data_IF_936633944229
#
_entry.id   IF_936633944229
#
_cell.length_a   1.000
_cell.length_b   1.000
_cell.length_c   1.000
_cell.angle_alpha   90.00
_cell.angle_beta   90.00
_cell.angle_gamma   90.00
#
_symmetry.space_group_name_H-M   'P 1'
#
loop_
_entity.id
_entity.type
_entity.pdbx_description
1 polymer ?
#
# COMPACT_ATOMS: atom_id res chain seq x y z
N UNK A 1 -22.46 15.94 -2.58
CA UNK A 1 -21.44 15.14 -3.13
C UNK A 1 -20.39 16.81 -2.78
N UNK A 2 -19.68 16.52 -1.94
CA UNK A 2 -18.80 18.23 -1.76
C UNK A 2 -17.64 17.93 -2.51
N UNK A 3 -16.40 18.92 -2.90
CA UNK A 3 -15.36 19.36 -3.76
C UNK A 3 -14.57 18.10 -3.79
N UNK A 4 -14.27 18.35 -1.96
CA UNK A 4 -13.22 17.60 -1.76
C UNK A 4 -13.34 16.27 -1.83
N UNK A 5 -14.79 15.71 -1.48
CA UNK A 5 -14.90 14.28 -1.88
C UNK A 5 -15.13 13.77 -2.89
N UNK A 6 -15.44 14.59 -4.31
CA UNK A 6 -15.25 14.13 -5.06
C UNK A 6 -13.65 14.42 -5.72
N UNK A 7 -12.68 15.14 -5.13
CA UNK A 7 -11.57 14.97 -5.52
C UNK A 7 -11.05 13.48 -5.19
N UNK A 8 -11.22 13.46 -3.81
CA UNK A 8 -10.55 11.92 -2.71
C UNK A 8 -10.90 10.86 -4.10
N UNK A 9 -12.11 10.85 -4.29
CA UNK A 9 -12.40 9.79 -5.37
C UNK A 9 -12.07 9.97 -6.48
N UNK A 10 -11.52 10.80 -7.37
CA UNK A 10 -10.82 10.80 -8.59
C UNK A 10 -9.51 10.41 -8.09
N UNK A 11 -8.79 10.64 -7.64
CA UNK A 11 -7.75 10.15 -7.14
C UNK A 11 -7.54 8.95 -6.33
N UNK A 12 -8.50 8.20 -5.82
CA UNK A 12 -8.51 7.08 -5.97
C UNK A 12 -8.34 5.92 -7.12
N UNK A 13 -9.96 6.50 -7.63
CA UNK A 13 -9.89 6.24 -9.20
C UNK A 13 -8.89 6.32 -10.23
N UNK A 14 -8.09 6.92 -9.81
CA UNK A 14 -6.65 7.48 -11.17
C UNK A 14 -5.49 5.85 -10.00
N UNK A 15 -5.46 6.01 -8.57
CA UNK A 15 -4.49 4.96 -8.49
C UNK A 15 -5.11 3.81 -8.96
N UNK A 16 -6.16 3.23 -8.98
CA UNK A 16 -6.76 2.05 -9.35
C UNK A 16 -6.79 1.72 -11.07
N UNK A 17 -6.86 3.01 -11.83
CA UNK A 17 -6.57 2.72 -13.39
C UNK A 17 -5.01 3.05 -13.50
N UNK A 18 -3.83 3.04 -12.64
CA UNK A 18 -2.84 3.00 -12.51
C UNK A 18 -2.30 1.68 -12.56
N UNK A 19 -3.08 0.96 -11.25
CA UNK A 19 -2.48 -0.68 -10.71
C UNK A 19 -2.88 -1.13 -12.01
N UNK A 20 -4.23 -0.94 -12.46
CA UNK A 20 -4.97 -1.53 -13.70
C UNK A 20 -4.37 -1.71 -15.27
N UNK A 21 -3.79 -0.65 -15.16
CA UNK A 21 -2.26 -0.51 -16.61
C UNK A 21 -1.26 -1.23 -16.06
N UNK A 22 -0.81 -1.23 -15.25
CA UNK A 22 0.70 -2.10 -14.65
C UNK A 22 0.39 -3.87 -15.20
N UNK A 23 -1.25 -4.08 -14.47
CA UNK A 23 -1.27 -5.44 -14.24
C UNK A 23 -1.89 -6.09 -15.50
N UNK A 24 -2.24 -5.20 -16.44
CA UNK A 24 -2.36 -5.53 -18.20
C UNK A 24 -1.05 -5.49 -18.65
N UNK A 25 -0.33 -4.49 -18.55
CA UNK A 25 1.25 -5.54 -19.15
C UNK A 25 1.91 -6.04 -18.43
N UNK A 26 1.63 -6.66 -17.17
CA UNK A 26 2.17 -8.45 -17.01
C UNK A 26 1.57 -9.28 -17.02
N UNK A 27 0.09 -9.24 -17.34
CA UNK A 27 -0.72 -10.35 -18.38
C UNK A 27 -0.76 -10.41 -19.69
N UNK A 28 -0.28 -9.38 -20.31
CA UNK A 28 -0.20 -9.44 -21.76
C UNK A 28 0.73 -10.10 -22.64
N UNK A 29 1.55 -10.56 -21.75
CA UNK A 29 2.75 -12.02 -22.19
C UNK A 29 1.26 -13.08 -21.93
N UNK A 30 0.39 -13.11 -21.19
CA UNK A 30 -0.21 -14.57 -20.86
C UNK A 30 -1.85 -14.48 -22.03
N UNK A 31 -1.98 -13.28 -22.76
CA UNK A 31 -3.23 -13.04 -23.45
C UNK A 31 -3.86 -14.20 -24.14
N UNK A 32 -3.00 -14.95 -24.77
CA UNK A 32 -3.41 -16.17 -25.44
C UNK A 32 -3.88 -17.31 -24.60
N UNK A 33 -3.34 -17.53 -23.30
CA UNK A 33 -3.18 -18.57 -22.10
C UNK A 33 -4.80 -18.15 -21.35
N UNK A 34 -4.66 -16.92 -21.16
CA UNK A 34 -5.88 -16.59 -20.04
C UNK A 34 -6.67 -15.10 -20.76
N UNK A 35 -7.43 -15.37 -22.24
CA UNK A 35 -7.95 -14.18 -22.81
C UNK A 35 -9.00 -13.64 -21.74
N UNK A 36 -9.45 -14.47 -21.35
CA UNK A 36 -11.04 -13.76 -20.78
C UNK A 36 -10.46 -12.63 -19.46
N UNK A 37 -9.33 -13.22 -18.35
CA UNK A 37 -8.35 -12.70 -17.67
C UNK A 37 -8.22 -10.69 -18.54
N UNK A 38 -7.66 -11.16 -19.26
CA UNK A 38 -6.82 -9.97 -19.97
C UNK A 38 -8.09 -9.10 -20.52
N UNK A 39 -8.92 -9.48 -21.40
CA UNK A 39 -10.41 -8.63 -21.75
C UNK A 39 -10.33 -7.49 -20.49
N UNK A 40 -11.15 -8.75 -19.25
CA UNK A 40 -11.53 -8.10 -18.10
C UNK A 40 -10.81 -6.90 -17.45
N UNK A 41 -9.33 -7.08 -17.67
CA UNK A 41 -8.67 -5.90 -16.82
C UNK A 41 -8.32 -4.93 -17.79
N UNK A 42 -8.92 -5.03 -18.76
CA UNK A 42 -8.56 -3.67 -20.27
C UNK A 42 -10.41 -3.43 -19.96
N UNK A 43 -11.55 -4.13 -20.09
CA UNK A 43 -12.72 -3.23 -19.37
C UNK A 43 -12.47 -2.64 -18.11
N UNK A 44 -11.99 -3.07 -16.94
CA UNK A 44 -11.67 -2.54 -16.37
C UNK A 44 -10.94 -1.09 -16.13
N UNK A 45 -10.13 -0.99 -16.93
CA UNK A 45 -9.54 0.08 -17.34
C UNK A 45 -10.36 1.41 -17.89
N UNK A 46 -11.39 0.52 -18.91
CA UNK A 46 -12.26 1.65 -19.72
C UNK A 46 -13.17 1.98 -18.88
N UNK A 47 -13.54 1.33 -17.90
CA UNK A 47 -14.80 1.38 -16.93
C UNK A 47 -14.20 2.63 -15.51
N UNK A 48 -13.09 2.46 -15.19
CA UNK A 48 -12.33 3.67 -14.95
C UNK A 48 -12.34 5.17 -15.54
N UNK A 49 -11.66 5.11 -16.59
CA UNK A 49 -11.74 6.15 -17.19
C UNK A 49 -13.13 6.51 -17.73
N UNK A 50 -13.97 5.84 -17.76
CA UNK A 50 -14.93 7.04 -18.14
C UNK A 50 -15.53 7.15 -16.77
N UNK A 51 -15.80 6.12 -15.68
CA UNK A 51 -16.04 6.87 -14.60
C UNK A 51 -15.22 8.48 -14.30
N UNK A 52 -14.00 8.48 -14.04
CA UNK A 52 -13.42 9.56 -13.98
C UNK A 52 -14.09 11.15 -15.21
N UNK A 53 -14.09 10.32 -16.16
CA UNK A 53 -14.73 11.05 -17.56
C UNK A 53 -16.17 12.20 -16.76
N UNK A 54 -16.82 10.88 -16.48
CA UNK A 54 -18.24 11.35 -15.53
C UNK A 54 -18.70 12.12 -14.60
N UNK A 55 -17.33 12.04 -13.62
CA UNK A 55 -17.00 12.48 -12.32
C UNK A 55 -16.22 14.04 -12.48
N UNK A 56 -15.95 14.52 -13.88
CA UNK A 56 -15.68 15.88 -14.00
C UNK A 56 -17.25 16.67 -14.75
N UNK A 57 -18.19 15.61 -14.91
CA UNK A 57 -19.80 16.29 -15.78
C UNK A 57 -20.39 16.42 -14.33
N UNK A 58 -19.91 16.05 -13.09
CA UNK A 58 -20.83 16.14 -12.15
C UNK A 58 -21.22 17.35 -11.52
N UNK A 59 -22.45 17.87 -11.36
CA UNK A 59 -22.82 18.72 -10.67
C UNK A 59 -22.80 19.00 -9.33
N UNK A 60 -21.41 19.58 -8.94
CA UNK A 60 -21.19 19.93 -7.44
C UNK A 60 -21.46 21.08 -6.82
N UNK A 61 -22.50 20.82 -5.68
CA UNK A 61 -23.00 22.08 -4.81
C UNK A 61 -21.85 22.47 -3.63
N UNK A 62 -21.33 23.62 -4.14
CA UNK A 62 -20.45 24.23 -3.28
C UNK A 62 -21.46 24.84 -2.44
N UNK A 63 -21.41 24.43 -1.68
CA UNK A 63 -22.10 25.24 -0.06
C UNK A 63 -20.80 26.08 0.34
N UNK A 64 -21.03 27.42 -0.19
CA UNK A 64 -20.19 28.59 -0.05
C UNK A 64 -20.92 29.39 0.87
N UNK A 65 -21.02 28.82 2.41
CA UNK A 65 -21.41 29.36 3.77
C UNK A 65 -19.79 28.77 4.45
N UNK A 66 -19.37 30.36 4.93
CA UNK A 66 -18.15 30.47 5.60
C UNK A 66 -17.18 30.74 5.09
N UNK A 67 -16.83 31.99 4.44
CA UNK A 67 -14.83 32.69 4.99
C UNK A 67 -15.71 34.19 5.23
N UNK A 68 -16.44 34.78 5.59
CA UNK A 68 -16.64 35.94 6.27
C UNK A 68 -17.13 35.72 7.86
N UNK A 69 -16.17 36.34 8.41
CA UNK A 69 -16.09 36.33 9.87
C UNK A 69 -15.26 35.18 10.61
N UNK A 70 -13.84 35.62 10.81
CA UNK A 70 -13.28 35.31 11.99
C UNK A 70 -11.96 36.47 11.76
N UNK A 71 -12.03 37.70 12.05
CA UNK A 71 -11.06 39.15 12.11
C UNK A 71 -9.54 38.11 12.51
N UNK A 72 -8.46 38.51 11.72
CA UNK A 72 -6.90 38.75 12.17
C UNK A 72 -6.86 39.45 13.65
N UNK A 73 -6.11 38.42 14.37
CA UNK A 73 -4.97 39.34 14.75
C UNK A 73 -3.48 38.70 14.70
N UNK A 74 -2.95 39.84 14.33
CA UNK A 74 -1.78 39.70 14.53
C UNK A 74 -1.00 39.38 15.55
N UNK A 75 0.38 39.12 15.43
CA UNK A 75 1.65 38.72 15.96
C UNK A 75 1.44 38.60 17.63
N UNK A 76 2.10 36.84 18.18
CA UNK A 76 3.08 36.95 19.16
C UNK A 76 4.17 35.85 18.78
N UNK A 77 5.29 36.17 18.43
CA UNK A 77 6.48 35.32 18.53
C UNK A 77 6.92 35.20 19.96
N UNK A 78 7.48 33.55 20.29
CA UNK A 78 8.32 33.55 20.99
C UNK A 78 9.02 32.27 20.83
N UNK A 79 10.36 32.70 19.87
CA UNK A 79 11.78 31.73 19.91
C UNK A 79 12.34 31.60 21.65
N UNK A 80 12.81 30.38 21.77
CA UNK A 80 13.71 30.32 23.19
C UNK A 80 13.41 29.67 23.85
N UNK A 81 13.92 28.21 23.78
CA UNK A 81 15.01 27.63 24.63
C UNK A 81 15.78 26.29 24.15
N UNK A 82 17.18 26.80 24.02
CA UNK A 82 18.49 26.13 23.36
C UNK A 82 19.12 25.03 24.19
N UNK A 83 19.30 23.82 24.08
CA UNK A 83 20.46 22.96 24.50
C UNK A 83 20.47 22.68 26.17
N UNK A 84 20.58 21.45 26.24
CA UNK A 84 21.20 21.09 27.34
C UNK A 84 21.91 19.65 27.15
N UNK A 85 22.70 19.18 26.81
CA UNK A 85 23.54 17.72 26.84
C UNK A 85 23.66 17.21 27.91
N UNK A 86 23.28 15.84 27.90
CA UNK A 86 24.32 14.49 28.96
C UNK A 86 23.99 13.28 27.58
N UNK A 87 24.24 12.38 27.65
CA UNK A 87 24.30 11.09 27.41
C UNK A 87 25.68 10.38 28.74
N UNK A 88 25.93 9.49 29.04
CA UNK A 88 24.99 8.51 28.52
C UNK A 88 24.98 7.47 30.00
N UNK A 89 23.58 6.40 29.99
CA UNK A 89 23.89 5.41 31.41
C UNK A 89 23.58 3.54 30.21
N UNK A 90 25.25 3.46 30.69
CA UNK A 90 25.58 2.06 30.22
C UNK A 90 24.75 1.03 31.26
N UNK A 91 24.62 0.10 30.83
CA UNK A 91 24.51 -1.26 31.34
C UNK A 91 23.01 -1.66 32.08
N UNK A 92 22.32 -2.60 31.38
CA UNK A 92 22.53 -4.09 31.57
C UNK A 92 21.18 -5.12 30.94
N UNK A 93 22.05 -5.97 30.14
CA UNK A 93 21.23 -6.80 29.14
C UNK A 93 21.46 -7.64 30.47
N UNK A 94 20.10 -8.35 30.44
CA UNK A 94 20.03 -10.12 30.85
C UNK A 94 20.11 -11.66 29.52
N UNK A 95 20.32 -12.35 29.91
CA UNK A 95 21.78 -12.76 29.10
C UNK A 95 21.19 -13.67 27.80
N UNK A 96 21.68 -14.55 27.02
CA UNK A 96 21.72 -14.75 25.86
C UNK A 96 21.60 -16.69 27.09
N UNK A 97 20.33 -16.72 26.23
CA UNK A 97 20.20 -18.52 26.33
C UNK A 97 21.06 -19.10 24.87
N UNK A 98 22.41 -19.50 25.01
CA UNK A 98 22.95 -19.83 23.90
C UNK A 98 22.21 -21.76 24.35
N UNK A 99 22.43 -22.37 23.04
CA UNK A 99 21.74 -23.40 22.67
C UNK A 99 22.44 -24.53 23.33
N UNK A 100 22.39 -26.05 23.69
CA UNK A 100 22.48 -27.08 23.91
C UNK A 100 21.88 -28.14 22.90
N UNK A 101 22.59 -28.95 22.47
CA UNK A 101 22.50 -29.80 21.63
C UNK A 101 22.62 -31.27 22.31
N UNK A 102 21.23 -32.24 21.76
CA UNK A 102 21.82 -33.76 21.91
C UNK A 102 21.01 -34.03 20.78
N UNK A 103 21.18 -34.27 19.78
CA UNK A 103 21.73 -35.59 19.24
C UNK A 103 20.75 -36.88 19.58
N UNK A 104 20.59 -37.18 17.93
CA UNK A 104 20.02 -38.46 17.84
C UNK A 104 20.17 -38.47 16.29
N UNK A 105 21.59 -39.15 15.87
CA UNK A 105 21.19 -39.80 14.83
C UNK A 105 20.45 -40.79 14.17
N UNK A 106 19.76 -41.23 13.48
CA UNK A 106 19.13 -42.55 12.79
C UNK A 106 18.95 -42.23 11.12
N UNK A 107 20.15 -42.25 10.42
CA UNK A 107 20.86 -43.64 9.75
C UNK A 107 19.90 -44.34 8.88
N UNK A 108 20.98 -44.59 8.05
CA UNK A 108 20.58 -44.68 6.40
C UNK A 108 20.46 -46.74 6.61
N UNK A 109 19.35 -46.69 5.88
CA UNK A 109 19.20 -48.44 5.30
C UNK A 109 18.43 -47.65 4.00
N UNK A 110 18.96 -48.38 2.74
CA UNK A 110 19.54 -49.62 2.34
C UNK A 110 18.67 -50.94 2.59
N UNK A 111 18.47 -52.03 1.92
CA UNK A 111 18.51 -52.16 1.07
C UNK A 111 17.64 -53.45 0.41
N UNK A 112 17.41 -53.77 -0.48
CA UNK A 112 16.31 -55.34 -0.53
C UNK A 112 14.60 -55.07 -0.82
N UNK A 113 13.93 -55.77 -1.70
CA UNK A 113 14.22 -56.00 -2.99
C UNK A 113 12.94 -56.95 -3.47
N UNK A 114 12.64 -56.58 -4.81
CA UNK A 114 11.24 -57.36 -5.58
C UNK A 114 11.93 -57.87 -7.11
N UNK A 115 12.41 -58.97 -7.25
CA UNK A 115 12.79 -59.12 -8.56
C UNK A 115 10.89 -60.10 -9.38
N UNK A 116 11.03 -60.34 -10.34
CA UNK A 116 10.24 -61.24 -11.24
C UNK A 116 9.11 -60.28 -11.61
N UNK A 117 8.32 -60.57 -12.95
CA UNK A 117 8.34 -61.63 -13.45
C UNK A 117 8.59 -61.10 -15.29
#
# INVERSE_FOLDING_TARGET
MNIRELLGRIEGLKKDLEYTKNLAEKWKPQEERFPIIYEYILKQQSSFEETIEDSYKLDVKEVADKLEESGSPAAQVSEEDEAELAAPIESEAPPSADPDEADAAADKAEEDADTES
#
